data_IF_423333012500
#
_entry.id   IF_423333012500
#
_cell.length_a   1.000
_cell.length_b   1.000
_cell.length_c   1.000
_cell.angle_alpha   90.00
_cell.angle_beta   90.00
_cell.angle_gamma   90.00
#
_symmetry.space_group_name_H-M   'P 1'
#
loop_
_entity.id
_entity.type
_entity.pdbx_description
1 polymer ?
#
# COMPACT_ATOMS: atom_id res chain seq x y z
N UNK A 1 11.74 6.28 -7.88
CA UNK A 1 10.84 5.62 -8.31
C UNK A 1 10.10 5.96 -9.03
N UNK A 2 9.32 5.77 -10.28
CA UNK A 2 7.62 6.36 -11.00
C UNK A 2 6.84 5.86 -10.15
N UNK A 3 6.15 6.90 -9.96
CA UNK A 3 4.72 6.75 -8.99
C UNK A 3 3.46 7.56 -9.94
N UNK A 4 2.24 7.41 -9.88
CA UNK A 4 0.84 7.26 -10.30
C UNK A 4 0.63 8.30 -9.07
N UNK A 5 0.38 9.69 -9.09
CA UNK A 5 -0.12 10.10 -8.23
C UNK A 5 -1.83 10.90 -8.57
N UNK A 6 -2.25 11.05 -7.31
CA UNK A 6 -4.03 11.68 -7.66
C UNK A 6 -3.37 13.38 -6.74
N UNK A 7 -3.40 14.57 -7.37
CA UNK A 7 -3.25 15.67 -6.87
C UNK A 7 -4.49 15.92 -5.99
N UNK A 8 -5.52 15.86 -6.29
CA UNK A 8 -6.75 16.41 -5.61
C UNK A 8 -7.70 15.16 -6.26
N UNK A 9 -9.04 15.80 -5.87
CA UNK A 9 -10.63 14.92 -6.25
C UNK A 9 -10.70 15.67 -7.42
N UNK A 10 -10.90 15.03 -8.54
CA UNK A 10 -11.25 15.30 -9.88
C UNK A 10 -10.33 15.31 -10.83
N UNK A 11 -9.15 15.42 -10.77
CA UNK A 11 -7.96 15.85 -11.34
C UNK A 11 -7.63 14.62 -11.79
N UNK A 12 -7.06 14.70 -13.19
CA UNK A 12 -6.15 13.46 -13.56
C UNK A 12 -4.88 13.31 -12.74
N UNK A 13 -4.90 11.94 -13.00
CA UNK A 13 -3.67 10.78 -12.50
C UNK A 13 -2.17 11.95 -13.46
N UNK A 14 -1.30 12.01 -12.62
CA UNK A 14 -0.08 12.30 -12.74
C UNK A 14 0.99 11.26 -12.70
N UNK A 15 1.84 10.92 -13.67
CA UNK A 15 3.27 10.29 -13.14
C UNK A 15 4.36 11.02 -13.08
N UNK A 16 4.85 10.35 -11.71
CA UNK A 16 5.94 11.74 -11.46
C UNK A 16 7.00 10.35 -10.60
N UNK A 17 7.95 11.15 -10.45
CA UNK A 17 9.45 10.60 -9.82
C UNK A 17 9.32 10.73 -8.28
N UNK A 18 9.76 9.83 -7.78
CA UNK A 18 9.87 10.38 -6.28
C UNK A 18 10.87 9.77 -5.46
N UNK A 19 10.90 10.04 -4.57
CA UNK A 19 12.49 9.08 -3.44
C UNK A 19 11.99 7.31 -3.37
N UNK A 20 12.50 6.44 -3.59
CA UNK A 20 11.95 5.18 -2.80
C UNK A 20 12.08 5.24 -1.33
N UNK A 21 11.31 4.75 -1.31
CA UNK A 21 10.96 4.19 0.52
C UNK A 21 11.71 3.78 1.07
N UNK A 22 12.24 4.20 2.16
CA UNK A 22 13.37 3.24 2.93
C UNK A 22 12.26 2.53 4.38
N UNK A 23 12.95 1.23 4.74
CA UNK A 23 11.77 0.53 5.52
C UNK A 23 12.36 1.12 7.06
N UNK A 24 11.14 1.23 7.92
CA UNK A 24 11.36 1.72 9.27
C UNK A 24 11.25 0.47 10.38
N UNK A 25 11.60 0.59 11.50
CA UNK A 25 12.01 -0.76 12.32
C UNK A 25 11.02 -0.94 12.32
N UNK A 26 11.02 -2.46 11.77
CA UNK A 26 9.47 -3.49 11.97
C UNK A 26 8.66 -3.65 10.72
N UNK A 27 9.79 -2.69 9.65
CA UNK A 27 8.91 -2.76 8.37
C UNK A 27 9.50 -3.43 6.91
N UNK A 28 9.23 -3.66 6.19
CA UNK A 28 9.48 -4.28 4.74
C UNK A 28 9.37 -3.49 3.54
N UNK A 29 10.07 -3.26 2.24
CA UNK A 29 9.85 -2.71 1.06
C UNK A 29 9.60 -3.87 -0.05
N UNK A 30 8.55 -3.87 -0.67
CA UNK A 30 7.96 -4.80 -1.42
C UNK A 30 8.08 -3.68 -2.93
N UNK A 31 8.63 -4.66 -3.98
CA UNK A 31 8.79 -4.10 -5.47
C UNK A 31 7.49 -4.22 -6.17
N UNK A 32 6.60 -3.10 -6.17
CA UNK A 32 5.78 -3.36 -6.95
C UNK A 32 5.68 -3.91 -8.47
N UNK A 33 5.11 -5.45 -8.53
CA UNK A 33 4.71 -6.11 -9.64
C UNK A 33 3.29 -5.85 -10.75
N UNK A 34 2.27 -5.91 -9.73
CA UNK A 34 0.91 -4.99 -10.23
C UNK A 34 -0.09 -4.42 -9.04
N UNK A 35 -1.00 -3.62 -9.31
CA UNK A 35 -1.80 -3.09 -8.83
C UNK A 35 -2.77 -2.75 -9.39
N UNK A 36 -3.82 -3.58 -8.78
CA UNK A 36 -5.32 -3.65 -9.67
C UNK A 36 -6.11 -2.18 -9.49
N UNK A 37 -6.47 -1.60 -10.41
CA UNK A 37 -7.25 -0.46 -10.96
C UNK A 37 -8.94 -0.59 -10.69
N UNK A 38 -9.08 -0.89 -8.85
CA UNK A 38 -10.21 -1.19 -8.84
C UNK A 38 -11.17 0.08 -8.84
N UNK A 39 -12.98 -0.14 -8.47
CA UNK A 39 -13.68 0.67 -8.10
C UNK A 39 -13.36 1.80 -7.40
N UNK A 40 -12.49 1.56 -6.16
CA UNK A 40 -12.24 2.53 -5.35
C UNK A 40 -12.01 3.41 -5.67
N UNK A 41 -10.70 3.10 -6.78
CA UNK A 41 -9.58 4.61 -7.29
C UNK A 41 -10.51 5.01 -7.91
N UNK A 42 -11.80 4.79 -8.52
CA UNK A 42 -13.01 5.43 -9.18
C UNK A 42 -13.06 7.05 -8.05
N UNK A 43 -13.71 5.75 -6.95
CA UNK A 43 -14.87 6.78 -5.52
C UNK A 43 -13.50 7.65 -5.37
N UNK A 44 -12.27 7.31 -4.77
CA UNK A 44 -11.54 8.29 -4.63
C UNK A 44 -10.70 9.56 -5.28
N UNK A 45 -10.52 9.31 -7.08
CA UNK A 45 -10.53 10.24 -8.15
C UNK A 45 -11.59 11.18 -7.70
N UNK A 46 -12.95 11.14 -7.54
CA UNK A 46 -14.34 11.51 -7.82
C UNK A 46 -14.65 12.15 -6.85
N UNK A 47 -13.35 12.13 -5.76
CA UNK A 47 -13.79 12.75 -3.92
C UNK A 47 -15.25 12.42 -3.09
N UNK A 48 -15.14 11.46 -3.40
CA UNK A 48 -16.54 10.53 -2.76
C UNK A 48 -15.99 9.59 -1.47
N UNK A 49 -14.60 9.79 -1.72
CA UNK A 49 -14.09 8.85 -0.46
C UNK A 49 -13.07 9.92 -0.39
N UNK A 50 -12.76 10.64 0.86
CA UNK A 50 -11.64 11.70 1.71
C UNK A 50 -10.60 10.94 1.81
N UNK A 51 -9.45 11.56 0.77
CA UNK A 51 -8.41 10.65 1.54
C UNK A 51 -7.03 12.69 1.33
N UNK A 52 -5.99 12.15 2.27
CA UNK A 52 -5.13 13.54 2.14
C UNK A 52 -4.44 13.39 0.60
N UNK A 53 -4.31 14.45 0.33
CA UNK A 53 -3.54 14.98 -1.36
C UNK A 53 -1.91 15.22 -1.52
N UNK A 54 -1.65 15.43 -1.85
CA UNK A 54 -0.91 14.45 -3.21
C UNK A 54 -1.05 13.10 -2.57
N UNK A 55 -1.44 11.92 -3.43
CA UNK A 55 -1.45 10.62 -3.21
C UNK A 55 -1.23 9.86 -4.07
N UNK A 56 -0.61 8.33 -3.99
CA UNK A 56 -0.66 7.34 -4.12
C UNK A 56 -1.59 6.65 -4.19
N UNK A 57 -2.25 6.12 -4.55
CA UNK A 57 -3.91 5.14 -4.46
C UNK A 57 -3.59 3.90 -5.38
N UNK A 58 -4.49 2.87 -4.37
CA UNK A 58 -4.31 1.44 -5.08
C UNK A 58 -4.26 0.43 -3.72
N UNK A 59 -4.92 -0.35 -3.13
CA UNK A 59 -4.78 -1.63 -2.74
C UNK A 59 -4.88 -3.07 -3.04
N UNK A 60 -4.95 -3.01 -4.21
CA UNK A 60 -4.81 -4.78 -4.85
C UNK A 60 -3.44 -5.01 -5.52
N UNK A 61 -2.79 -4.84 -4.04
CA UNK A 61 -1.21 -4.82 -4.71
C UNK A 61 -0.24 -6.19 -4.58
N UNK A 62 0.12 -6.31 -5.66
CA UNK A 62 1.04 -8.07 -5.67
C UNK A 62 2.93 -6.91 -5.78
N UNK A 63 3.55 -7.93 -5.10
CA UNK A 63 4.90 -7.24 -5.06
C UNK A 63 5.49 -8.36 -4.49
N UNK A 64 7.21 -8.40 -4.65
CA UNK A 64 8.36 -9.42 -4.12
C UNK A 64 9.04 -8.33 -3.12
N UNK A 65 9.39 -8.99 -1.95
CA UNK A 65 10.43 -8.10 -0.47
C UNK A 65 11.86 -8.03 -1.07
N UNK A 66 12.03 -6.26 -1.15
CA UNK A 66 13.10 -6.21 -1.68
C UNK A 66 14.04 -5.81 -0.70
N UNK A 67 13.75 -5.25 0.15
CA UNK A 67 14.22 -4.62 1.73
C UNK A 67 13.51 -5.03 3.03
N UNK A 68 14.38 -5.18 4.50
CA UNK A 68 13.31 -5.82 5.59
C UNK A 68 14.51 -5.06 6.56
N UNK A 69 13.69 -3.89 7.16
CA UNK A 69 14.50 -3.41 8.62
C UNK A 69 13.74 -4.18 9.61
N UNK A 70 14.97 -5.10 10.25
CA UNK A 70 14.36 -5.49 11.64
C UNK A 70 14.09 -7.32 11.49
N UNK A 71 13.71 -7.38 12.45
CA UNK A 71 12.96 -9.18 12.28
C UNK A 71 11.95 -9.17 11.35
N UNK A 72 12.25 -9.61 10.04
CA UNK A 72 10.64 -10.11 9.24
C UNK A 72 9.85 -11.30 9.55
N UNK A 73 9.79 -11.88 10.83
CA UNK A 73 9.08 -13.22 10.97
C UNK A 73 9.74 -13.93 9.72
N UNK A 74 8.59 -14.66 9.26
CA UNK A 74 8.79 -15.57 8.08
C UNK A 74 8.66 -14.91 6.43
N UNK A 75 9.53 -13.80 6.76
CA UNK A 75 9.56 -12.68 5.31
C UNK A 75 10.99 -12.90 4.99
N UNK A 76 11.32 -13.15 3.95
CA UNK A 76 12.90 -13.19 2.92
C UNK A 76 12.46 -12.09 1.97
N UNK A 77 14.06 -12.02 1.62
CA UNK A 77 13.83 -11.10 0.07
C UNK A 77 13.69 -11.88 -1.02
N UNK A 78 12.93 -11.45 -1.60
CA UNK A 78 12.92 -12.45 -2.99
C UNK A 78 11.27 -12.91 -2.97
N UNK A 79 10.84 -12.79 -1.58
CA UNK A 79 9.09 -13.30 -1.22
C UNK A 79 7.98 -12.80 -1.82
N UNK A 80 7.38 -13.61 -2.50
CA UNK A 80 5.90 -12.77 -3.38
C UNK A 80 5.08 -12.58 -2.58
N UNK A 81 4.55 -11.14 -2.12
CA UNK A 81 3.45 -10.61 -1.23
C UNK A 81 2.31 -9.80 -2.08
N UNK A 82 1.12 -10.27 -1.23
CA UNK A 82 -0.07 -9.03 -1.72
C UNK A 82 -0.44 -8.65 -0.43
N UNK A 83 -0.97 -6.98 -0.82
CA UNK A 83 -0.99 -6.47 0.38
C UNK A 83 -2.59 -6.77 0.63
N UNK A 84 -2.70 -6.37 2.17
CA UNK A 84 -3.86 -6.61 2.99
C UNK A 84 -4.27 -5.58 3.07
N UNK A 85 -5.22 -4.93 2.52
CA UNK A 85 -5.26 -3.42 2.54
C UNK A 85 -6.15 -2.57 4.02
N UNK A 86 -6.58 -3.80 4.75
CA UNK A 86 -6.45 -3.04 6.22
C UNK A 86 -5.65 -3.07 7.28
N UNK A 87 -5.24 -1.73 7.86
CA UNK A 87 -4.00 -1.84 8.98
C UNK A 87 -4.34 -2.32 10.26
N UNK A 88 -4.07 -3.36 10.59
CA UNK A 88 -4.77 -4.31 11.82
C UNK A 88 -4.15 -4.07 12.90
N UNK A 89 -4.20 -4.23 13.85
CA UNK A 89 -2.86 -3.98 15.19
C UNK A 89 -2.70 -5.33 15.69
N UNK A 90 -3.12 -6.36 15.37
CA UNK A 90 -2.57 -7.83 15.63
C UNK A 90 -3.17 -8.36 17.01
N UNK A 91 -3.67 -7.18 17.77
CA UNK A 91 -3.52 -7.85 19.23
C UNK A 91 -5.18 -7.48 20.18
N UNK A 92 -5.87 -6.53 19.51
CA UNK A 92 -7.33 -6.81 20.23
C UNK A 92 -7.96 -7.84 20.04
N UNK A 93 -9.24 -8.07 20.56
CA UNK A 93 -10.39 -8.59 20.58
C UNK A 93 -10.67 -9.05 18.88
N UNK A 94 -10.90 -8.11 18.14
CA UNK A 94 -11.23 -8.65 16.91
C UNK A 94 -10.01 -9.27 16.28
N UNK A 95 -9.00 -9.01 16.43
CA UNK A 95 -7.81 -9.76 15.96
C UNK A 95 -7.45 -10.99 16.61
N UNK A 96 -7.89 -11.40 17.64
CA UNK A 96 -7.78 -12.45 18.10
C UNK A 96 -8.88 -13.45 17.91
N UNK A 97 -9.77 -12.90 17.16
CA UNK A 97 -10.87 -13.99 16.49
C UNK A 97 -11.12 -14.05 15.51
N UNK A 98 -9.70 -13.05 14.43
CA UNK A 98 -9.79 -13.47 13.28
C UNK A 98 -11.26 -12.60 12.17
N UNK A 99 -11.42 -11.56 12.91
CA UNK A 99 -12.82 -10.41 12.40
C UNK A 99 -12.27 -8.83 12.57
N UNK A 100 -10.76 -8.94 12.03
CA UNK A 100 -10.36 -7.29 11.84
C UNK A 100 -10.99 -6.64 11.01
N UNK A 101 -11.56 -7.18 9.98
CA UNK A 101 -12.39 -6.02 9.06
C UNK A 101 -14.07 -5.96 9.53
#
# INVERSE_FOLDING_TARGET
>A
MKALLLNGPGQPFSIETIEDPTPQKGYAVAKVLACGSGLTIQHVKAGRITVNYPRIIGHEIVGEIVEINGQGGDLEIGTPVTAFFYLTCGHCRWCNIDRET
#
